data_IF_785368807586
#
_entry.id   IF_785368807586
#
_cell.length_a   1.000
_cell.length_b   1.000
_cell.length_c   1.000
_cell.angle_alpha   90.00
_cell.angle_beta   90.00
_cell.angle_gamma   90.00
#
_symmetry.space_group_name_H-M   'P 1'
#
loop_
_entity.id
_entity.type
_entity.pdbx_description
1 polymer ?
#
# COMPACT_ATOMS: atom_id res chain seq x y z
N UNK A 1 2.63 -19.53 8.05
CA UNK A 1 3.19 -17.98 7.64
C UNK A 1 1.74 -17.10 7.05
N UNK A 2 0.95 -16.24 8.01
CA UNK A 2 -0.24 -15.63 7.27
C UNK A 2 -0.73 -14.73 8.39
N UNK A 3 -0.10 -14.27 9.44
CA UNK A 3 -0.58 -13.19 9.99
C UNK A 3 0.50 -11.89 10.17
N UNK A 4 1.57 -12.13 10.55
CA UNK A 4 2.91 -10.96 10.26
C UNK A 4 2.62 -10.42 8.88
N UNK A 5 2.69 -10.61 7.87
CA UNK A 5 2.90 -10.26 6.42
C UNK A 5 1.76 -9.18 6.29
N UNK A 6 0.30 -9.83 6.93
CA UNK A 6 -1.04 -8.79 6.99
C UNK A 6 -0.67 -7.98 8.14
N UNK A 7 -0.39 -8.67 9.25
CA UNK A 7 0.11 -6.65 10.08
C UNK A 7 1.34 -6.04 9.72
N UNK A 8 1.91 -6.24 8.24
CA UNK A 8 2.89 -5.36 7.99
C UNK A 8 2.35 -4.53 7.14
N UNK A 9 1.35 -5.16 6.13
CA UNK A 9 0.50 -4.41 5.39
C UNK A 9 -0.18 -3.30 6.13
N UNK A 10 -0.88 -3.53 7.40
CA UNK A 10 -1.94 -2.96 8.07
C UNK A 10 -1.13 -1.60 8.53
N UNK A 11 0.35 -1.81 9.14
CA UNK A 11 1.43 -0.81 9.51
C UNK A 11 1.52 -0.46 8.44
N UNK A 12 1.65 0.12 7.52
CA UNK A 12 2.38 0.52 6.56
C UNK A 12 0.76 1.32 5.91
N UNK A 13 -0.52 1.02 5.81
CA UNK A 13 -1.71 1.67 6.31
C UNK A 13 -1.83 2.77 7.38
N UNK A 14 -1.62 2.75 8.36
CA UNK A 14 -1.37 3.24 9.36
C UNK A 14 -0.67 4.35 9.53
N UNK A 15 0.96 4.12 8.63
CA UNK A 15 1.40 5.43 8.42
C UNK A 15 1.23 6.33 7.40
N UNK A 16 0.63 5.55 6.11
CA UNK A 16 -0.41 6.04 5.30
C UNK A 16 -0.86 7.05 5.73
N UNK A 17 -2.00 7.01 6.89
CA UNK A 17 -3.06 7.55 8.01
C UNK A 17 -2.35 8.41 8.46
N UNK A 18 -1.43 8.46 9.20
CA UNK A 18 -0.54 9.78 10.13
C UNK A 18 -0.16 10.88 8.84
N UNK A 19 0.62 10.13 7.99
CA UNK A 19 0.76 11.22 6.95
C UNK A 19 -0.72 12.01 5.69
N UNK A 20 -1.79 11.59 6.20
CA UNK A 20 -2.87 12.44 5.48
C UNK A 20 -3.58 13.39 6.69
N UNK A 21 -3.43 12.90 8.02
CA UNK A 21 -3.64 13.57 9.20
C UNK A 21 -2.68 14.43 9.21
N UNK A 22 -0.98 14.47 9.36
CA UNK A 22 0.10 15.61 9.16
C UNK A 22 -0.40 16.45 8.12
N UNK A 23 -0.87 16.10 6.62
CA UNK A 23 -0.76 17.00 5.53
C UNK A 23 -2.63 17.93 6.00
N UNK A 24 -3.12 17.51 6.62
CA UNK A 24 -4.77 18.06 7.18
C UNK A 24 -5.68 18.11 6.24
N UNK A 25 -5.07 17.26 5.17
CA UNK A 25 -6.55 17.23 3.77
C UNK A 25 -6.10 15.37 3.43
N UNK A 26 -7.49 15.57 2.62
CA UNK A 26 -7.20 14.37 2.13
C UNK A 26 -6.31 14.62 0.76
N UNK A 27 -5.31 13.39 0.60
CA UNK A 27 -4.34 13.03 -0.27
C UNK A 27 -4.59 12.02 -1.10
N UNK A 28 -4.38 12.40 -3.25
CA UNK A 28 -4.61 11.63 -3.60
C UNK A 28 -3.21 10.46 -3.57
N UNK A 29 -3.90 9.40 -4.16
CA UNK A 29 -3.16 8.08 -4.14
C UNK A 29 -1.73 8.70 -4.27
N UNK A 30 -1.09 9.57 -5.74
CA UNK A 30 -0.15 9.81 -5.64
C UNK A 30 1.01 10.27 -4.53
N UNK A 31 0.24 11.31 -3.74
CA UNK A 31 0.81 12.07 -2.69
C UNK A 31 1.60 11.20 -1.81
N UNK A 32 1.35 10.04 -1.74
CA UNK A 32 2.09 9.02 -0.60
C UNK A 32 3.02 8.12 -1.59
N UNK A 33 3.11 8.67 -2.52
CA UNK A 33 4.61 7.70 -2.94
C UNK A 33 5.84 8.28 -2.64
N UNK A 34 5.79 9.22 -3.00
CA UNK A 34 7.60 9.74 -2.42
C UNK A 34 7.36 10.03 -0.76
N UNK A 35 6.87 10.64 0.00
CA UNK A 35 7.27 10.65 1.27
C UNK A 35 6.48 9.30 1.94
N UNK A 36 6.14 8.28 1.49
CA UNK A 36 6.13 6.63 2.02
C UNK A 36 6.52 5.75 1.66
N UNK A 37 5.59 5.60 0.39
CA UNK A 37 5.56 4.19 -0.35
C UNK A 37 7.29 3.75 -1.05
N UNK A 38 7.81 4.87 -2.01
CA UNK A 38 9.10 4.64 -2.54
C UNK A 38 10.42 4.78 -1.63
N UNK A 39 9.91 5.21 -0.19
CA UNK A 39 10.69 4.82 0.84
C UNK A 39 10.96 3.75 1.91
N UNK A 40 9.79 3.05 1.34
CA UNK A 40 9.72 1.92 2.70
C UNK A 40 10.30 0.35 1.90
N UNK A 41 10.92 -0.39 2.64
CA UNK A 41 11.61 -1.38 2.27
C UNK A 41 10.64 -2.94 2.03
N UNK A 42 9.28 -2.54 2.35
CA UNK A 42 7.80 -3.64 2.52
C UNK A 42 7.55 -3.50 0.93
N UNK A 43 7.57 -2.18 0.46
CA UNK A 43 7.13 -1.90 -1.03
C UNK A 43 7.92 -2.63 -2.07
N UNK A 44 7.25 -3.29 -3.23
CA UNK A 44 7.94 -3.79 -4.49
C UNK A 44 7.98 -2.75 -5.28
N UNK A 45 9.32 -1.78 -5.69
CA UNK A 45 8.93 -0.60 -6.12
C UNK A 45 9.21 -1.00 -7.36
N UNK A 46 9.79 -2.05 -8.50
CA UNK A 46 9.86 -1.96 -9.96
C UNK A 46 8.01 -2.57 -10.11
N UNK A 47 7.58 -3.32 -9.49
CA UNK A 47 6.01 -3.50 -9.65
C UNK A 47 5.51 -2.79 -9.26
N UNK A 48 5.13 -2.18 -8.34
CA UNK A 48 4.25 -0.97 -8.21
C UNK A 48 4.51 -0.33 -9.49
N UNK A 49 5.79 0.43 -9.67
CA UNK A 49 6.04 1.29 -10.88
C UNK A 49 5.30 0.91 -12.51
N UNK A 50 5.00 -0.64 -12.79
CA UNK A 50 4.82 -1.30 -13.71
C UNK A 50 3.43 -1.51 -13.47
N UNK A 51 2.35 -1.89 -12.55
CA UNK A 51 1.46 -2.29 -12.33
C UNK A 51 0.84 -1.51 -11.45
N UNK A 52 1.05 -0.70 -11.16
CA UNK A 52 0.77 0.38 -9.99
C UNK A 52 -0.51 1.46 -10.22
N UNK A 53 -0.38 1.36 -11.56
CA UNK A 53 -1.46 2.51 -12.19
C UNK A 53 -1.23 3.87 -12.69
N UNK A 54 -1.56 4.64 -12.85
CA UNK A 54 -1.37 6.26 -12.93
C UNK A 54 -2.82 7.07 -13.21
N UNK A 55 -3.46 7.55 -12.66
CA UNK A 55 -2.81 7.75 -10.90
C UNK A 55 -2.43 6.81 -10.49
N UNK A 56 -1.60 6.13 -9.53
CA UNK A 56 -1.36 5.46 -8.52
C UNK A 56 -2.89 4.76 -7.85
N UNK A 57 -2.89 3.92 -7.93
CA UNK A 57 -4.26 2.96 -7.46
C UNK A 57 -3.88 1.47 -6.67
N UNK A 58 -2.41 1.08 -6.71
CA UNK A 58 -1.87 -0.39 -5.67
C UNK A 58 -0.94 0.12 -6.33
N UNK A 59 -0.29 -0.29 -4.39
CA UNK A 59 1.16 -0.40 -4.00
C UNK A 59 1.16 -1.89 -4.02
N UNK A 60 2.45 -3.01 -4.29
CA UNK A 60 2.44 -3.95 -4.02
C UNK A 60 3.08 -3.94 -2.79
N UNK A 61 3.33 -5.21 -2.16
CA UNK A 61 4.51 -5.12 -1.26
C UNK A 61 4.97 -6.58 -1.73
N UNK A 62 6.86 -6.86 -1.42
CA UNK A 62 7.58 -7.96 -1.56
C UNK A 62 6.72 -9.31 -0.96
N UNK A 63 5.75 -9.16 0.07
CA UNK A 63 5.02 -10.35 0.45
C UNK A 63 3.77 -10.41 -0.52
N UNK A 64 3.35 -11.29 0.16
CA UNK A 64 1.58 -11.81 -1.22
C UNK A 64 0.73 -11.10 -0.84
N UNK A 65 0.61 -9.86 0.29
CA UNK A 65 0.10 -8.36 0.16
C UNK A 65 0.47 -7.00 -0.91
N UNK A 66 -0.79 -6.50 -1.44
CA UNK A 66 -0.90 -5.48 -1.54
C UNK A 66 -1.74 -4.60 -1.10
N UNK A 67 -1.46 -2.94 -1.47
CA UNK A 67 -2.24 -2.42 -0.74
C UNK A 67 -3.30 -1.48 -2.29
N UNK A 68 -4.60 -1.37 -1.37
CA UNK A 68 -5.21 -1.15 -3.23
C UNK A 68 -5.63 0.44 -2.16
N UNK A 69 -5.87 1.54 -2.97
CA UNK A 69 -6.58 2.51 -2.82
C UNK A 69 -7.94 2.67 -3.11
N UNK A 70 -8.63 2.94 -2.29
CA UNK A 70 -10.50 3.35 -2.39
C UNK A 70 -10.80 4.36 -2.53
N UNK A 71 -10.82 4.84 -4.07
CA UNK A 71 -11.77 6.71 -3.95
C UNK A 71 -12.67 7.46 -3.46
N UNK A 72 -13.66 6.26 -2.98
CA UNK A 72 -14.91 6.44 -2.25
C UNK A 72 -14.54 6.62 -0.71
N UNK A 73 -13.84 6.43 -0.42
CA UNK A 73 -13.20 6.35 1.15
C UNK A 73 -11.80 7.23 1.58
N UNK A 74 -11.16 7.57 0.22
CA UNK A 74 -10.20 8.23 0.29
C UNK A 74 -8.74 7.61 1.70
N UNK A 75 -9.01 6.07 1.23
CA UNK A 75 -7.93 5.33 1.88
C UNK A 75 -7.43 3.84 1.12
N UNK A 76 -6.41 3.83 2.03
CA UNK A 76 -5.49 1.96 1.59
C UNK A 76 -6.41 0.88 1.98
N UNK A 77 -6.34 -0.23 1.43
CA UNK A 77 -6.57 -1.20 2.06
C UNK A 77 -5.72 -2.55 1.38
N UNK A 78 -5.60 -3.43 2.39
CA UNK A 78 -4.68 -4.49 2.05
C UNK A 78 -5.68 -5.29 0.88
N UNK A 79 -4.78 -5.64 0.36
CA UNK A 79 -4.80 -7.03 -1.08
C UNK A 79 -4.34 -7.88 -1.04
N UNK A 80 -4.76 -9.14 -1.73
CA UNK A 80 -3.65 -10.62 -1.91
C UNK A 80 -3.58 -10.69 -3.11
N UNK A 81 -1.95 -10.73 -3.59
CA UNK A 81 -2.27 -11.11 -5.04
C UNK A 81 -1.16 -12.40 -5.13
N UNK A 82 -0.26 -12.79 -3.98
CA UNK A 82 0.30 -14.12 -3.92
C UNK A 82 -0.53 -15.49 -3.99
N UNK A 83 -0.12 -16.54 -4.44
CA UNK A 83 -0.81 -17.43 -4.75
C UNK A 83 -1.43 -17.64 -3.04
N UNK A 84 -2.21 -18.58 -2.79
CA UNK A 84 -2.86 -19.46 -1.81
C UNK A 84 -2.70 -20.86 -1.69
N UNK A 85 -1.06 -20.69 -0.76
CA UNK A 85 -0.97 -21.87 -0.60
C UNK A 85 -1.32 -22.78 0.65
N UNK A 86 -2.63 -23.34 0.40
CA UNK A 86 -3.40 -24.33 1.18
C UNK A 86 -2.50 -25.44 1.49
N UNK A 87 -1.79 -25.51 2.65
CA UNK A 87 -1.29 -26.80 3.42
C UNK A 87 -2.02 -27.32 4.35
#
# INVERSE_FOLDING_TARGET
MSYEQVEEAWGLIDEAVKLKEEAGKDLQPDEYWDPLFAQSDLVDLDRTKSEGGSPLAKVFLKSPYGLQFRTEYMDWIPFRHGEVKLD
#
